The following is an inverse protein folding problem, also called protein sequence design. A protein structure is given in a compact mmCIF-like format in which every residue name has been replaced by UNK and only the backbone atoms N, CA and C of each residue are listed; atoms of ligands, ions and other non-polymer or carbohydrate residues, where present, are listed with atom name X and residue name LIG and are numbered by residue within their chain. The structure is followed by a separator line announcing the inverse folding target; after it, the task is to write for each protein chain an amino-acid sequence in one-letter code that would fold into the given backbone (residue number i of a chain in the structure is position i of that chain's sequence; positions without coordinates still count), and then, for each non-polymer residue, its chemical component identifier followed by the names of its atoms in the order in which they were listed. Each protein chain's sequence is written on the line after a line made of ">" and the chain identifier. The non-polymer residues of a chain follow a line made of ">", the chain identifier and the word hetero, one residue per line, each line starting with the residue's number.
data_IF_019712662798
#
_entry.id   IF_019712662798
#
_cell.length_a   1.000
_cell.length_b   1.000
_cell.length_c   1.000
_cell.angle_alpha   90.00
_cell.angle_beta   90.00
_cell.angle_gamma   90.00
#
_symmetry.space_group_name_H-M   'P 1'
#
loop_
_entity.id
_entity.type
_entity.pdbx_description
1 polymer ?
#
# COMPACT_ATOMS: atom_id res chain seq x y z
N UNK A 1 -0.06 22.28 -25.51
CA UNK A 1 0.16 20.79 -25.96
C UNK A 1 1.72 21.01 -25.49
N UNK A 2 3.16 21.79 -26.19
CA UNK A 2 4.08 21.61 -25.48
C UNK A 2 4.54 22.01 -23.97
N UNK A 3 3.45 23.02 -23.42
CA UNK A 3 3.65 23.07 -22.30
C UNK A 3 3.57 21.99 -21.29
N UNK A 4 2.33 21.36 -21.46
CA UNK A 4 1.33 20.36 -20.58
C UNK A 4 2.73 18.99 -20.78
N UNK A 5 3.34 18.77 -21.82
CA UNK A 5 3.85 17.84 -22.00
C UNK A 5 5.57 18.12 -21.22
N UNK A 6 5.74 19.19 -20.95
CA UNK A 6 7.11 19.58 -20.41
C UNK A 6 6.92 19.52 -18.85
N UNK A 7 5.53 20.07 -18.27
CA UNK A 7 4.72 20.06 -17.09
C UNK A 7 4.62 18.28 -16.85
N UNK A 8 4.50 17.47 -17.53
CA UNK A 8 4.31 15.81 -17.58
C UNK A 8 5.69 15.39 -17.84
N UNK A 9 6.55 15.86 -18.26
CA UNK A 9 8.37 15.06 -18.34
C UNK A 9 8.59 15.51 -17.10
N UNK A 10 8.53 16.88 -15.83
CA UNK A 10 9.36 17.16 -14.86
C UNK A 10 8.03 16.39 -13.58
N UNK A 11 7.30 16.03 -13.95
CA UNK A 11 6.20 15.11 -12.84
C UNK A 11 6.87 13.95 -12.86
N UNK A 12 7.42 13.22 -14.29
CA UNK A 12 7.81 12.09 -14.46
C UNK A 12 8.90 11.87 -13.84
N UNK A 13 10.18 12.56 -13.29
CA UNK A 13 11.53 12.86 -12.82
C UNK A 13 10.91 12.90 -11.49
N UNK A 14 9.84 13.53 -11.20
CA UNK A 14 9.76 13.41 -9.50
C UNK A 14 9.32 12.18 -9.47
N UNK A 15 8.45 11.62 -10.22
CA UNK A 15 8.42 9.63 -10.27
C UNK A 15 9.54 9.27 -9.93
N UNK A 16 10.53 9.28 -10.95
CA UNK A 16 11.54 8.28 -10.74
C UNK A 16 12.92 8.49 -9.41
N UNK A 17 12.85 9.47 -8.59
CA UNK A 17 13.27 9.57 -8.10
C UNK A 17 12.17 9.41 -6.41
N UNK A 18 10.71 9.33 -6.71
CA UNK A 18 10.26 8.73 -5.62
C UNK A 18 9.88 7.36 -5.15
N UNK A 19 10.51 6.63 -6.72
CA UNK A 19 10.67 5.21 -6.77
C UNK A 19 11.46 4.81 -6.22
N UNK A 20 13.04 5.36 -6.69
CA UNK A 20 14.07 5.12 -5.87
C UNK A 20 13.64 4.92 -4.02
N UNK A 21 13.23 5.89 -3.43
CA UNK A 21 12.73 6.54 -2.11
C UNK A 21 12.11 5.50 -1.50
N UNK A 22 10.68 5.52 -2.36
CA UNK A 22 9.97 4.07 -2.08
C UNK A 22 10.45 2.36 -1.55
N UNK A 23 10.97 2.73 -2.75
CA UNK A 23 12.31 1.07 -2.75
C UNK A 23 13.21 1.13 -1.76
N UNK A 24 13.69 2.03 -1.56
CA UNK A 24 14.83 2.14 -0.24
C UNK A 24 14.31 1.88 1.24
N UNK A 25 12.85 2.66 0.92
CA UNK A 25 12.28 2.44 1.97
C UNK A 25 11.42 0.87 2.53
N UNK A 26 11.01 0.43 1.02
CA UNK A 26 10.33 -1.18 1.25
C UNK A 26 10.90 -2.14 1.39
N UNK A 27 12.68 -2.20 1.07
CA UNK A 27 13.14 -3.46 1.09
C UNK A 27 14.47 -2.99 2.28
N UNK A 28 13.94 -2.29 3.07
CA UNK A 28 14.69 -1.74 4.45
C UNK A 28 15.75 -1.21 4.75
N UNK A 29 16.74 -0.79 3.05
CA UNK A 29 17.38 -0.22 2.94
C UNK A 29 17.40 1.41 3.74
N UNK A 30 15.98 2.06 4.12
CA UNK A 30 15.89 3.01 4.84
C UNK A 30 14.92 2.72 5.96
N UNK A 31 15.24 2.45 7.55
CA UNK A 31 14.63 2.40 8.38
C UNK A 31 13.34 3.74 8.99
N UNK A 32 12.17 3.16 8.52
CA UNK A 32 11.68 4.48 8.93
C UNK A 32 10.54 3.82 10.87
N UNK A 33 10.29 4.55 11.41
CA UNK A 33 8.90 4.19 12.33
C UNK A 33 7.60 3.69 11.70
N UNK A 34 7.05 3.27 11.99
CA UNK A 34 5.60 2.68 11.12
C UNK A 34 4.82 3.91 10.52
N UNK A 35 4.59 4.91 12.16
CA UNK A 35 4.09 5.77 11.47
C UNK A 35 4.74 7.06 10.30
N UNK A 36 5.59 7.26 10.16
CA UNK A 36 6.54 7.41 8.95
C UNK A 36 6.59 6.81 8.09
N UNK A 37 6.42 5.54 7.95
CA UNK A 37 5.75 5.06 6.80
C UNK A 37 5.09 5.15 6.43
N UNK A 38 3.75 5.26 7.00
CA UNK A 38 2.24 5.76 6.85
C UNK A 38 2.25 6.81 6.27
N UNK A 39 2.55 8.03 6.79
CA UNK A 39 3.15 9.29 6.41
C UNK A 39 3.54 9.13 4.44
N UNK A 40 4.64 8.45 4.52
CA UNK A 40 4.76 8.24 2.89
C UNK A 40 4.21 7.67 1.87
N UNK A 41 3.21 6.66 2.40
CA UNK A 41 2.46 5.70 1.73
C UNK A 41 0.98 7.14 1.26
N UNK A 42 0.84 7.76 2.47
CA UNK A 42 -0.44 8.71 1.96
C UNK A 42 -0.33 10.18 1.43
N UNK A 43 1.37 10.40 1.36
CA UNK A 43 1.62 11.09 0.43
C UNK A 43 1.97 10.85 -0.61
N UNK A 44 2.29 10.05 -1.42
CA UNK A 44 2.88 9.28 -2.69
C UNK A 44 1.40 8.69 -3.07
N UNK A 45 0.56 7.56 -3.00
CA UNK A 45 -0.08 7.34 -3.11
C UNK A 45 -1.06 8.03 -4.00
N UNK A 46 -1.56 9.16 -3.64
CA UNK A 46 -2.43 9.63 -4.09
C UNK A 46 -1.83 10.46 -5.25
N UNK A 47 -0.56 11.08 -5.74
CA UNK A 47 0.48 11.63 -6.65
C UNK A 47 0.44 10.63 -7.91
N UNK A 48 1.06 9.63 -7.10
CA UNK A 48 1.67 8.43 -8.01
C UNK A 48 0.17 8.49 -9.07
N UNK A 49 -1.22 7.94 -8.38
CA UNK A 49 -2.19 7.90 -9.20
C UNK A 49 -2.90 9.09 -10.09
N UNK A 50 -2.64 10.21 -9.76
CA UNK A 50 -2.98 11.29 -10.72
C UNK A 50 -2.19 11.27 -11.99
N UNK A 51 -0.94 11.33 -11.73
CA UNK A 51 0.17 11.57 -12.59
C UNK A 51 0.15 9.84 -13.73
N UNK A 52 -0.39 8.94 -13.26
CA UNK A 52 -0.43 7.61 -13.86
C UNK A 52 -1.53 7.52 -14.84
N UNK A 53 -2.96 8.63 -14.53
CA UNK A 53 -4.14 9.00 -14.99
C UNK A 53 -3.95 9.76 -16.10
N UNK A 54 -3.23 10.89 -15.65
CA UNK A 54 -2.78 12.13 -16.86
C UNK A 54 -1.96 11.48 -18.03
N UNK A 55 -0.96 10.63 -17.53
CA UNK A 55 0.14 9.79 -18.62
C UNK A 55 -1.05 9.06 -19.82
N UNK A 56 -1.61 8.06 -19.34
CA UNK A 56 -2.68 7.49 -20.01
C UNK A 56 -3.53 8.02 -20.51
N UNK A 57 -4.29 9.19 -20.50
CA UNK A 57 -5.05 9.68 -20.78
C UNK A 57 -4.55 11.29 -22.23
N UNK A 58 -3.25 11.43 -21.89
CA UNK A 58 -2.21 12.04 -22.74
C UNK A 58 -1.65 11.70 -23.68
N UNK A 59 -1.31 10.52 -23.68
CA UNK A 59 -0.01 10.26 -25.10
C UNK A 59 -0.86 8.62 -25.78
N UNK A 60 -1.04 9.09 -26.89
CA UNK A 60 -0.88 8.23 -27.86
C UNK A 60 0.91 7.64 -28.13
N UNK A 61 0.88 6.47 -28.13
CA UNK A 61 2.45 6.26 -27.79
C UNK A 61 3.78 7.12 -28.79
N UNK A 62 4.82 7.11 -28.45
CA UNK A 62 5.72 6.29 -28.32
C UNK A 62 7.18 7.06 -26.88
N UNK A 63 6.35 7.45 -25.85
CA UNK A 63 6.80 7.88 -24.66
C UNK A 63 6.69 6.38 -23.78
N UNK A 64 8.11 5.38 -23.85
CA UNK A 64 7.73 4.55 -23.06
C UNK A 64 8.06 4.98 -21.47
N UNK A 65 7.76 5.34 -20.44
CA UNK A 65 8.25 5.19 -19.18
C UNK A 65 7.74 3.78 -18.97
N UNK A 66 9.25 3.02 -18.24
CA UNK A 66 9.33 1.92 -18.71
C UNK A 66 8.68 1.28 -17.45
N UNK A 67 7.82 0.07 -18.21
CA UNK A 67 6.55 -0.61 -17.07
C UNK A 67 7.27 -0.82 -15.88
N UNK A 68 8.90 -1.30 -15.97
CA UNK A 68 9.56 -1.65 -14.74
C UNK A 68 9.45 -0.45 -13.62
N UNK A 69 9.44 0.95 -13.67
CA UNK A 69 9.65 1.62 -13.64
C UNK A 69 7.99 1.88 -12.45
N UNK A 70 6.93 1.86 -13.21
CA UNK A 70 5.41 1.50 -12.66
C UNK A 70 5.17 0.40 -11.80
N UNK A 71 5.95 -0.90 -12.36
CA UNK A 71 5.97 -1.93 -11.47
C UNK A 71 6.73 -2.07 -10.46
N UNK A 72 8.01 -1.16 -10.09
CA UNK A 72 8.95 -1.01 -9.20
C UNK A 72 8.08 -0.54 -8.15
N UNK A 73 7.18 0.52 -8.43
CA UNK A 73 6.62 1.84 -7.72
C UNK A 73 5.30 0.94 -6.98
N UNK A 74 4.65 0.33 -7.83
CA UNK A 74 3.43 -0.82 -7.48
C UNK A 74 4.28 -1.74 -6.01
N UNK A 75 5.43 -2.69 -6.43
CA UNK A 75 5.93 -3.90 -5.36
C UNK A 75 6.10 -3.02 -4.17
N UNK A 76 6.75 -1.70 -3.95
CA UNK A 76 7.39 -0.59 -2.90
C UNK A 76 5.81 -0.67 -2.28
N UNK A 77 4.55 -0.12 -2.56
CA UNK A 77 3.68 0.14 -2.31
C UNK A 77 3.32 -1.14 -1.28
N UNK A 78 2.99 -2.27 -2.07
CA UNK A 78 2.36 -3.77 -1.30
C UNK A 78 3.28 -3.73 -0.38
N UNK A 79 4.76 -3.86 -0.46
CA UNK A 79 5.52 -4.20 0.44
C UNK A 79 5.63 -3.53 2.02
N UNK A 80 5.61 -1.81 1.78
CA UNK A 80 5.33 -1.16 2.91
C UNK A 80 4.30 -0.97 3.21
N UNK A 81 2.98 -1.27 2.95
CA UNK A 81 1.44 -1.63 3.40
C UNK A 81 1.73 -2.79 4.03
N UNK A 82 2.56 -3.84 3.80
CA UNK A 82 2.58 -5.57 3.88
C UNK A 82 3.17 -4.89 5.56
N UNK A 83 3.89 -3.99 5.50
CA UNK A 83 4.89 -3.95 6.78
C UNK A 83 4.42 -3.21 7.57
N UNK A 84 3.54 -2.66 7.97
CA UNK A 84 2.84 -1.46 8.57
C UNK A 84 1.80 -2.39 9.90
N UNK A 85 1.57 -1.84 10.58
CA UNK A 85 0.42 -2.50 11.91
C UNK A 85 -0.89 -2.49 11.06
N UNK A 86 -1.56 -3.39 11.40
CA UNK A 86 -3.10 -3.93 10.99
C UNK A 86 -4.09 -2.42 10.78
N UNK A 87 -4.31 -1.58 11.55
CA UNK A 87 -5.06 -0.34 12.20
C UNK A 87 -4.65 0.25 11.20
N UNK A 88 -3.21 0.65 10.60
CA UNK A 88 -2.89 1.27 9.47
C UNK A 88 -3.35 1.11 7.90
N UNK A 89 -2.99 -0.23 7.60
CA UNK A 89 -3.29 -1.27 6.70
C UNK A 89 -4.86 -1.17 6.41
N UNK A 90 -5.63 -1.26 7.55
CA UNK A 90 -7.23 -1.06 7.57
C UNK A 90 -7.33 0.26 6.95
N UNK A 91 -6.84 1.04 7.51
CA UNK A 91 -7.80 2.70 7.13
C UNK A 91 -7.16 2.81 5.54
N UNK A 92 -5.99 2.61 5.19
CA UNK A 92 -5.27 2.78 3.68
C UNK A 92 -6.08 1.64 3.01
N UNK A 93 -7.00 0.94 3.23
CA UNK A 93 -7.55 -0.12 2.36
C UNK A 93 -9.07 0.68 2.70
N UNK A 94 -9.91 1.20 3.85
CA UNK A 94 -10.70 2.43 3.41
C UNK A 94 -10.45 2.77 2.40
N UNK A 95 -9.49 4.14 2.44
CA UNK A 95 -9.19 4.98 1.45
C UNK A 95 -8.78 4.13 0.17
N UNK A 96 -8.99 3.14 -0.04
CA UNK A 96 -8.50 2.62 -1.54
C UNK A 96 -9.64 2.18 -1.98
N UNK A 97 -10.69 1.69 -1.15
CA UNK A 97 -12.22 1.25 -1.75
C UNK A 97 -12.59 2.44 -2.05
N UNK A 98 -12.75 3.65 -1.31
CA UNK A 98 -13.49 4.80 -1.83
C UNK A 98 -12.99 5.66 -3.06
N UNK A 99 -11.90 4.91 -3.65
CA UNK A 99 -11.65 5.51 -5.02
C UNK A 99 -12.41 5.06 -6.27
N UNK A 100 -13.36 6.07 -6.64
CA UNK A 100 -13.76 5.85 -8.00
C UNK A 100 -12.97 4.76 -9.44
N UNK A 101 -12.13 5.20 -9.41
CA UNK A 101 -10.78 5.09 -10.56
C UNK A 101 -9.84 3.72 -9.99
N UNK A 102 -10.42 2.45 -9.89
CA UNK A 102 -9.63 1.83 -9.37
C UNK A 102 -8.54 1.30 -10.77
N UNK A 103 -7.42 2.27 -10.76
CA UNK A 103 -6.13 2.00 -12.26
C UNK A 103 -4.70 1.73 -11.88
N UNK A 104 -4.22 2.04 -10.47
CA UNK A 104 -2.95 1.67 -10.41
C UNK A 104 -3.12 2.56 -8.72
N UNK A 105 -1.87 2.32 -8.27
CA UNK A 105 -1.33 1.07 -8.17
C UNK A 105 -2.06 -0.21 -7.67
N UNK A 106 -2.38 -1.43 -8.06
CA UNK A 106 -3.05 -2.49 -7.41
C UNK A 106 -2.60 -2.65 -6.24
N UNK A 107 -3.57 -2.49 -5.49
CA UNK A 107 -2.97 -3.26 -3.92
C UNK A 107 -3.84 -4.48 -3.47
N UNK A 108 -4.21 -5.11 -4.22
CA UNK A 108 -4.97 -6.34 -4.07
C UNK A 108 -4.51 -7.25 -3.11
N UNK A 109 -3.04 -7.60 -3.29
CA UNK A 109 -2.21 -8.44 -3.09
C UNK A 109 -2.13 -7.92 -1.39
N UNK A 110 -1.51 -6.92 -1.14
CA UNK A 110 -1.23 -6.62 -0.35
C UNK A 110 -2.57 -6.83 1.03
N UNK A 111 -3.61 -6.52 0.76
CA UNK A 111 -5.15 -6.52 1.18
C UNK A 111 -5.55 -7.83 1.52
N UNK A 112 -5.39 -8.64 0.19
CA UNK A 112 -5.60 -10.30 0.20
C UNK A 112 -4.97 -10.91 1.50
N UNK A 113 -3.57 -10.38 1.41
CA UNK A 113 -2.67 -11.37 2.37
C UNK A 113 -2.70 -10.41 4.19
N UNK A 114 -3.07 -9.14 4.52
CA UNK A 114 -3.49 -8.82 5.57
C UNK A 114 -5.19 -9.16 5.71
N UNK A 115 -6.19 -9.12 4.73
CA UNK A 115 -7.30 -10.02 5.26
C UNK A 115 -7.14 -11.47 5.65
N UNK A 116 -5.99 -12.34 4.93
CA UNK A 116 -5.34 -13.47 5.59
C UNK A 116 -4.93 -13.63 7.36
N UNK A 117 -4.22 -12.93 6.95
CA UNK A 117 -3.49 -12.81 8.58
C UNK A 117 -4.59 -12.11 9.59
N UNK A 118 -5.05 -11.44 9.35
CA UNK A 118 -6.02 -10.57 10.73
C UNK A 118 -7.29 -11.48 10.35
N UNK A 119 -8.09 -12.69 9.50
CA UNK A 119 -9.02 -13.24 10.17
C UNK A 119 -8.30 -14.91 10.56
N UNK A 120 -6.88 -14.90 10.77
CA UNK A 120 -6.24 -16.52 10.67
C UNK A 120 -5.97 -15.83 12.36
N UNK A 121 -5.60 -14.60 12.42
CA UNK A 121 -5.54 -13.82 14.13
C UNK A 121 -6.53 -13.82 15.09
N UNK A 122 -7.55 -13.16 14.23
CA UNK A 122 -9.18 -13.63 14.75
C UNK A 122 -9.64 -14.59 15.12
N UNK A 123 -9.86 -15.83 14.87
CA UNK A 123 -9.71 -17.22 15.19
C UNK A 123 -8.93 -18.13 16.24
N UNK A 124 -7.52 -17.45 16.09
CA UNK A 124 -6.46 -17.91 17.45
C UNK A 124 -7.05 -17.34 18.61
N UNK A 125 -7.49 -16.21 18.30
CA UNK A 125 -7.76 -14.75 19.67
C UNK A 125 -9.30 -15.58 20.20
N UNK A 126 -10.29 -15.99 19.26
CA UNK A 126 -11.74 -17.05 19.91
C UNK A 126 -11.15 -18.36 20.77
N UNK A 127 -10.24 -19.17 19.67
CA UNK A 127 -9.99 -20.40 20.31
C UNK A 127 -9.13 -20.36 22.09
N UNK A 128 -8.49 -19.27 22.23
CA UNK A 128 -7.60 -18.71 23.76
C UNK A 128 -9.01 -18.06 24.72
N UNK A 129 -10.02 -17.65 23.44
CA UNK A 129 -11.18 -17.20 24.65
C UNK A 129 -11.73 -18.51 25.63
N UNK A 130 -12.15 -19.54 24.19
CA UNK A 130 -12.92 -20.26 24.53
C UNK A 130 -11.90 -21.32 25.90
N UNK A 131 -10.89 -21.62 25.66
CA UNK A 131 -9.81 -22.01 26.57
C UNK A 131 -9.61 -21.42 28.09
N UNK A 132 -10.04 -20.17 27.94
CA UNK A 132 -10.34 -18.72 29.25
C UNK A 132 -11.55 -19.43 29.89
N UNK A 133 -12.76 -19.32 29.03
CA UNK A 133 -14.25 -19.63 29.85
C UNK A 133 -14.08 -21.49 29.74
N UNK A 134 -13.59 -22.32 29.51
CA UNK A 134 -13.77 -23.63 29.71
C UNK A 134 -12.30 -23.82 31.24
N UNK A 135 -11.48 -23.20 31.34
CA UNK A 135 -10.46 -23.28 32.17
C UNK A 135 -11.64 -22.82 33.78
N UNK A 136 -12.37 -21.71 33.55
CA UNK A 136 -12.96 -21.08 34.71
C UNK A 136 -14.40 -21.73 35.30
N UNK A 137 -14.71 -22.27 34.28
CA UNK A 137 -16.18 -22.88 34.20
C UNK A 137 -15.63 -24.19 35.24
N UNK A 138 -14.28 -24.83 35.08
CA UNK A 138 -13.97 -25.94 36.08
C UNK A 138 -13.46 -25.84 37.20
N UNK A 139 -12.97 -24.93 37.52
CA UNK A 139 -12.51 -24.59 38.71
C UNK A 139 -13.40 -24.24 39.71
N UNK A 140 -14.28 -23.88 38.84
CA UNK A 140 -15.85 -23.66 39.95
C UNK A 140 -17.14 -24.28 40.27
N UNK A 141 -16.28 -25.70 40.24
CA UNK A 141 -17.02 -27.09 40.44
C UNK A 141 -16.40 -28.07 41.75
N UNK A 142 -15.22 -27.38 42.39
CA UNK A 142 -14.48 -28.46 43.61
C UNK A 142 -14.44 -27.57 44.63
#
# INVERSE_FOLDING_TARGET
>A
MAQMINILDDQLKVIEVAAKVLEAIAYGNVILPAAKRLQVVKLWLPFVRGINLIWWKTIIPPITVDGELWQSLESAFVSIILALPSGDQAEILSEWLGCEYIQYPDLTEAFEVWCYRSKVAKRRFTLLGDIHGITNSSMTLS
#
